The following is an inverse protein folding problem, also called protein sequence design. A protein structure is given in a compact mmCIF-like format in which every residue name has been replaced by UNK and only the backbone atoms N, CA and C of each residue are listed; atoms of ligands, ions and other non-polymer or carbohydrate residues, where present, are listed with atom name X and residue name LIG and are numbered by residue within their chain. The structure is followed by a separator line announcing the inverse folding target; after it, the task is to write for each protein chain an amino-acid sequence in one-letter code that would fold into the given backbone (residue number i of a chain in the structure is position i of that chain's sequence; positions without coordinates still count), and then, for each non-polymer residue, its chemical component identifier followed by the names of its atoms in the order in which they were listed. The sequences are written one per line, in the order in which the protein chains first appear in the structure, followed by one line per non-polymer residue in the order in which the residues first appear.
data_IF_696310525882
#
_entry.id   IF_696310525882
#
_cell.length_a   1.000
_cell.length_b   1.000
_cell.length_c   1.000
_cell.angle_alpha   90.00
_cell.angle_beta   90.00
_cell.angle_gamma   90.00
#
_symmetry.space_group_name_H-M   'P 1'
#
loop_
_entity.id
_entity.type
_entity.pdbx_description
1 polymer ?
#
# COMPACT_ATOMS: atom_id res chain seq x y z
N UNK A 1 6.31 21.36 -14.02
CA UNK A 1 7.62 20.71 -13.46
C UNK A 1 7.33 19.33 -13.96
N UNK A 2 7.49 18.38 -14.66
CA UNK A 2 7.00 16.83 -14.35
C UNK A 2 7.83 16.54 -13.51
N UNK A 3 6.75 15.82 -12.27
CA UNK A 3 7.31 15.48 -11.24
C UNK A 3 7.54 13.70 -12.08
N UNK A 4 8.63 12.92 -11.80
CA UNK A 4 9.33 11.82 -12.12
C UNK A 4 8.30 10.77 -11.24
N UNK A 5 7.96 10.05 -12.20
CA UNK A 5 7.16 8.53 -11.87
C UNK A 5 8.49 8.08 -10.96
N UNK A 6 8.60 8.11 -9.30
CA UNK A 6 9.46 7.66 -8.75
C UNK A 6 8.77 6.05 -8.24
N UNK A 7 8.24 5.01 -9.26
CA UNK A 7 8.64 3.98 -8.42
C UNK A 7 9.09 3.75 -7.63
N UNK A 8 8.50 3.29 -5.99
CA UNK A 8 9.44 3.36 -4.95
C UNK A 8 9.14 1.72 -4.82
N UNK A 9 9.75 0.29 -5.31
CA UNK A 9 9.82 -1.00 -5.58
C UNK A 9 10.18 -1.18 -3.80
N UNK A 10 9.34 -1.01 -2.74
CA UNK A 10 9.62 -1.66 -1.57
C UNK A 10 9.60 -3.14 -1.35
N UNK A 11 10.46 -3.64 -2.15
CA UNK A 11 10.35 -5.14 -2.12
C UNK A 11 10.93 -6.16 -0.87
N UNK A 12 10.14 -6.06 0.16
CA UNK A 12 10.67 -6.71 1.54
C UNK A 12 9.53 -6.43 2.71
N UNK A 13 8.07 -6.82 2.99
CA UNK A 13 6.97 -6.41 3.66
C UNK A 13 6.68 -7.88 4.17
N UNK A 14 7.30 -9.37 3.45
CA UNK A 14 7.46 -11.00 3.67
C UNK A 14 7.07 -10.83 5.07
N UNK A 15 8.73 -10.68 5.81
CA UNK A 15 9.12 -10.87 7.10
C UNK A 15 8.33 -10.45 8.23
N UNK A 16 7.04 -9.62 8.00
CA UNK A 16 5.86 -8.98 9.54
C UNK A 16 4.63 -9.47 9.65
N UNK A 17 4.63 -10.22 7.66
CA UNK A 17 3.22 -10.67 7.70
C UNK A 17 3.07 -12.66 8.11
N UNK A 18 1.79 -13.09 9.08
CA UNK A 18 1.86 -14.48 9.68
C UNK A 18 2.51 -15.29 8.50
N UNK A 19 3.24 -16.14 8.56
CA UNK A 19 3.51 -17.27 7.65
C UNK A 19 2.66 -18.32 7.62
N UNK A 20 1.66 -18.18 7.13
CA UNK A 20 0.70 -18.84 7.10
C UNK A 20 -0.10 -19.00 5.36
N UNK A 21 0.75 -18.78 4.20
CA UNK A 21 0.38 -19.31 3.13
C UNK A 21 1.67 -19.49 2.19
N UNK A 22 1.30 -20.63 1.69
CA UNK A 22 2.78 -21.19 0.95
C UNK A 22 2.79 -20.36 -0.35
N UNK A 23 2.46 -19.71 -1.03
CA UNK A 23 2.81 -18.72 -1.82
C UNK A 23 4.05 -18.06 -2.07
N UNK A 24 4.97 -17.84 -2.45
CA UNK A 24 6.43 -17.18 -2.11
C UNK A 24 5.87 -16.18 -3.72
N UNK A 25 5.73 -14.98 -3.42
CA UNK A 25 5.43 -14.32 -4.58
C UNK A 25 5.89 -12.83 -4.19
N UNK A 26 6.55 -11.49 -5.01
CA UNK A 26 6.62 -10.29 -5.27
C UNK A 26 4.87 -9.32 -5.00
N UNK A 27 5.11 -8.56 -3.92
CA UNK A 27 4.43 -7.82 -3.47
C UNK A 27 5.19 -6.34 -4.18
N UNK A 28 4.22 -5.97 -5.65
CA UNK A 28 4.62 -4.09 -5.55
C UNK A 28 3.92 -3.25 -4.96
N UNK A 29 4.72 -2.27 -4.05
CA UNK A 29 3.93 -0.84 -3.73
C UNK A 29 4.51 0.18 -5.08
N UNK A 30 3.66 0.59 -5.05
CA UNK A 30 3.49 1.86 -6.28
C UNK A 30 3.05 3.45 -5.97
N UNK A 31 4.55 4.06 -5.84
CA UNK A 31 3.82 5.67 -5.45
C UNK A 31 3.58 6.27 -6.70
N UNK A 32 2.26 6.72 -6.61
CA UNK A 32 1.07 7.46 -8.29
C UNK A 32 1.00 8.83 -7.84
N UNK A 33 0.62 9.86 -8.88
CA UNK A 33 0.30 10.99 -8.47
C UNK A 33 -1.13 10.86 -8.45
N UNK A 34 -1.58 11.91 -7.94
CA UNK A 34 -3.72 12.17 -7.96
C UNK A 34 -4.18 11.92 -9.63
N UNK A 35 -3.13 12.27 -10.58
CA UNK A 35 -4.38 11.58 -11.93
C UNK A 35 -4.23 10.61 -12.59
N UNK A 36 -2.81 9.97 -12.09
CA UNK A 36 -3.03 8.93 -12.40
C UNK A 36 -3.44 7.66 -11.55
N UNK A 37 -3.66 8.19 -9.83
CA UNK A 37 -4.33 7.97 -9.01
C UNK A 37 -6.11 7.28 -9.88
N UNK A 38 -6.58 8.73 -9.86
CA UNK A 38 -7.93 8.78 -10.46
C UNK A 38 -8.18 8.01 -11.60
N UNK A 39 -7.50 7.74 -12.88
CA UNK A 39 -7.24 7.14 -14.35
C UNK A 39 -7.33 6.03 -13.91
N UNK A 40 -6.76 5.25 -12.76
CA UNK A 40 -6.85 3.89 -12.03
C UNK A 40 -8.28 3.72 -11.65
N UNK A 41 -8.49 4.43 -10.98
CA UNK A 41 -10.15 4.19 -9.97
C UNK A 41 -11.10 4.03 -11.05
N UNK A 42 -10.99 5.21 -11.70
CA UNK A 42 -11.62 4.88 -12.96
C UNK A 42 -12.18 4.09 -13.68
N UNK A 43 -10.76 3.56 -14.45
CA UNK A 43 -10.89 2.30 -15.46
C UNK A 43 -11.05 1.07 -14.60
N UNK A 44 -10.78 0.96 -13.49
CA UNK A 44 -10.49 -0.57 -12.93
C UNK A 44 -12.14 -0.05 -11.93
N UNK A 45 -12.62 0.60 -11.15
CA UNK A 45 -13.60 0.20 -10.14
C UNK A 45 -14.62 1.19 -10.84
N UNK A 46 -14.56 2.17 -11.82
CA UNK A 46 -15.88 2.97 -12.30
C UNK A 46 -16.07 4.07 -11.22
N UNK A 47 -14.90 4.61 -10.32
CA UNK A 47 -15.19 5.36 -9.44
C UNK A 47 -14.52 6.63 -9.73
N UNK A 48 -15.40 8.01 -9.53
CA UNK A 48 -14.50 9.25 -9.97
C UNK A 48 -13.19 9.84 -9.18
N UNK A 49 -12.44 10.53 -9.67
CA UNK A 49 -11.34 10.97 -8.73
C UNK A 49 -10.44 9.78 -7.93
N UNK A 50 -9.10 10.74 -7.28
CA UNK A 50 -8.22 9.62 -6.41
C UNK A 50 -8.45 9.48 -5.55
N UNK A 51 -8.66 8.00 -5.09
CA UNK A 51 -8.24 7.69 -3.39
C UNK A 51 -6.92 7.38 -2.99
N UNK A 52 -7.14 7.12 -1.44
CA UNK A 52 -5.66 6.71 -0.32
C UNK A 52 -4.99 6.05 -1.27
N UNK A 53 -5.12 4.67 -1.31
CA UNK A 53 -4.60 3.52 -1.98
C UNK A 53 -5.72 2.42 -3.22
N UNK A 54 -5.20 1.60 -4.16
CA UNK A 54 -5.66 0.62 -4.99
C UNK A 54 -5.28 -0.29 -4.41
N UNK A 55 -5.84 -1.75 -4.42
CA UNK A 55 -4.69 -2.84 -4.21
C UNK A 55 -5.92 -3.81 -5.35
N UNK A 56 -4.79 -4.00 -6.29
CA UNK A 56 -4.98 -5.32 -7.08
C UNK A 56 -4.33 -7.19 -6.88
N UNK A 57 -4.95 -7.82 -6.68
CA UNK A 57 -4.79 -9.02 -6.15
C UNK A 57 -4.39 -9.53 -7.68
N UNK A 58 -3.03 -10.09 -7.80
CA UNK A 58 -2.84 -10.82 -9.17
C UNK A 58 -2.49 -12.29 -9.68
N UNK A 59 -3.19 -12.47 -7.99
CA UNK A 59 -3.09 -14.26 -7.77
C UNK A 59 -4.32 -15.18 -8.48
N UNK A 60 -3.20 -15.95 -9.46
CA UNK A 60 -4.38 -17.16 -10.74
C UNK A 60 -4.31 -16.08 -12.31
N UNK A 61 -3.83 -15.34 -12.05
CA UNK A 61 -3.73 -14.12 -13.48
C UNK A 61 -2.21 -14.20 -14.17
N UNK A 62 -2.30 -15.91 -15.22
CA UNK A 62 -0.97 -16.01 -15.91
C UNK A 62 -0.50 -17.49 -15.50
N UNK A 63 0.15 -17.73 -16.40
CA UNK A 63 1.02 -19.51 -16.34
C UNK A 63 1.57 -19.69 -15.16
N UNK A 64 1.59 -20.33 -14.44
CA UNK A 64 2.35 -21.05 -13.59
C UNK A 64 4.01 -20.40 -13.87
N UNK A 65 4.56 -19.36 -13.57
CA UNK A 65 5.77 -18.97 -13.25
C UNK A 65 6.42 -19.50 -12.19
N UNK A 66 7.53 -20.34 -12.00
CA UNK A 66 8.35 -20.92 -10.91
C UNK A 66 8.38 -19.51 -9.87
N UNK A 67 7.71 -20.29 -8.35
CA UNK A 67 7.29 -19.11 -7.80
C UNK A 67 8.45 -18.10 -6.82
N UNK A 68 9.35 -17.62 -7.23
CA UNK A 68 10.69 -16.69 -7.20
C UNK A 68 10.47 -14.95 -7.69
N UNK A 69 9.65 -15.37 -8.97
CA UNK A 69 9.38 -14.30 -9.20
C UNK A 69 8.35 -13.48 -9.58
N UNK A 70 7.47 -14.45 -9.33
CA UNK A 70 5.98 -13.52 -9.80
C UNK A 70 5.27 -12.71 -9.12
N UNK A 71 4.82 -11.32 -9.83
CA UNK A 71 4.35 -10.51 -8.68
C UNK A 71 2.77 -10.70 -8.13
N UNK A 72 2.72 -11.17 -7.29
CA UNK A 72 1.59 -11.81 -6.48
C UNK A 72 0.11 -10.48 -6.32
N UNK A 73 0.56 -9.72 -6.59
CA UNK A 73 -0.07 -8.23 -6.24
C UNK A 73 0.31 -6.88 -6.37
N UNK A 74 -0.19 -6.12 -6.47
CA UNK A 74 -0.19 -4.40 -6.45
C UNK A 74 -0.49 -3.38 -5.52
N UNK A 75 -0.10 -2.68 -5.01
CA UNK A 75 -0.16 -1.89 -3.87
C UNK A 75 -0.44 -0.60 -4.79
N UNK A 76 -1.25 -0.06 -5.11
CA UNK A 76 -1.17 1.35 -5.67
C UNK A 76 -1.42 2.64 -4.27
N UNK A 77 -0.28 3.43 -4.23
CA UNK A 77 -0.93 5.26 -3.20
C UNK A 77 -0.50 6.03 -3.86
N UNK A 78 -1.54 7.06 -3.31
CA UNK A 78 -1.42 8.15 -4.10
C UNK A 78 -0.96 9.06 -3.00
N UNK A 79 0.21 9.76 -3.91
CA UNK A 79 1.50 10.66 -2.87
C UNK A 79 0.68 12.14 -2.88
N UNK A 80 0.14 12.78 -3.45
CA UNK A 80 -0.84 13.62 -3.67
C UNK A 80 -2.13 13.39 -2.22
N UNK A 81 -2.85 12.46 -2.30
CA UNK A 81 -3.47 12.33 -1.19
C UNK A 81 -2.65 12.28 0.30
N UNK A 82 -1.98 11.61 0.00
CA UNK A 82 -0.63 11.14 1.40
C UNK A 82 -0.26 12.71 1.66
N UNK A 83 0.22 13.68 1.08
CA UNK A 83 0.23 14.71 1.27
C UNK A 83 -0.31 15.70 1.91
N UNK A 84 -2.26 15.58 1.34
CA UNK A 84 -3.12 16.60 1.86
C UNK A 84 -2.97 15.62 3.65
N UNK A 85 -3.65 14.34 3.47
CA UNK A 85 -3.59 13.76 5.06
C UNK A 85 -2.65 14.27 5.87
N UNK A 86 -1.11 14.31 5.35
CA UNK A 86 -0.22 14.42 6.40
C UNK A 86 -0.37 15.94 7.09
N UNK A 87 -0.88 16.72 6.29
CA UNK A 87 -1.09 17.84 6.85
C UNK A 87 -2.12 18.26 7.49
N UNK A 88 -3.41 17.61 7.13
CA UNK A 88 -4.44 17.32 7.92
C UNK A 88 -4.42 16.70 9.40
N UNK A 89 -3.58 15.53 9.02
CA UNK A 89 -3.26 14.73 10.83
C UNK A 89 -2.17 15.31 11.27
N UNK A 90 -1.15 16.14 10.91
CA UNK A 90 -0.02 16.64 11.25
C UNK A 90 1.17 15.66 11.75
N UNK A 91 0.82 14.57 10.45
CA UNK A 91 2.10 13.03 10.28
C UNK A 91 2.74 13.85 8.93
N UNK A 92 4.20 12.70 8.88
CA UNK A 92 4.94 13.06 7.59
C UNK A 92 3.97 12.46 6.86
N UNK A 93 4.66 13.01 5.31
CA UNK A 93 4.34 12.07 4.33
C UNK A 93 5.02 10.25 4.07
N UNK A 94 5.56 10.21 4.30
CA UNK A 94 6.34 8.58 4.74
C UNK A 94 5.48 8.12 5.60
N UNK A 95 4.94 8.78 6.47
CA UNK A 95 3.60 7.51 7.23
C UNK A 95 2.79 7.50 6.59
N UNK A 96 2.08 8.21 6.25
CA UNK A 96 0.63 8.48 5.45
C UNK A 96 1.04 7.19 4.32
N UNK A 97 1.91 7.50 3.66
CA UNK A 97 2.16 6.98 2.30
C UNK A 97 2.38 5.07 2.53
N UNK A 98 3.11 4.88 3.94
CA UNK A 98 3.41 3.54 4.53
C UNK A 98 2.46 2.99 5.20
N UNK A 99 1.37 3.77 5.56
CA UNK A 99 0.01 3.43 6.08
C UNK A 99 -0.92 3.03 5.39
N UNK A 100 -0.68 3.08 4.28
CA UNK A 100 -1.44 2.89 3.16
C UNK A 100 -1.34 1.81 2.42
N UNK A 101 0.06 2.10 2.44
CA UNK A 101 0.52 0.58 2.04
C UNK A 101 0.29 -0.60 3.16
N UNK A 102 0.48 -0.50 3.79
CA UNK A 102 0.27 -1.21 5.02
C UNK A 102 -1.11 -1.78 4.89
N UNK A 103 -2.34 -0.54 4.88
CA UNK A 103 -3.36 -0.69 4.72
C UNK A 103 -3.68 -1.93 3.68
N UNK A 104 -3.65 -1.54 2.61
CA UNK A 104 -3.89 -2.50 1.11
C UNK A 104 -3.34 -3.44 1.23
N UNK A 105 -1.91 -3.91 2.18
CA UNK A 105 -1.57 -4.93 2.18
C UNK A 105 -2.41 -5.82 2.97
N UNK A 106 -2.73 -5.37 4.41
CA UNK A 106 -3.92 -6.03 5.30
C UNK A 106 -5.26 -6.83 4.49
N UNK A 107 -5.65 -5.79 3.59
CA UNK A 107 -6.81 -6.53 2.53
C UNK A 107 -6.69 -7.28 1.45
N UNK A 108 -5.14 -7.59 1.41
CA UNK A 108 -4.65 -8.26 0.52
C UNK A 108 -4.66 -10.01 1.40
N UNK A 109 -4.11 -9.85 2.75
CA UNK A 109 -3.89 -10.35 3.86
C UNK A 109 -5.59 -11.10 4.35
N UNK A 110 -6.92 -10.56 4.16
CA UNK A 110 -8.56 -11.03 4.18
C UNK A 110 -8.61 -10.66 5.63
N UNK A 111 -7.81 -9.14 6.05
CA UNK A 111 -8.52 -8.18 7.04
C UNK A 111 -9.53 -6.75 5.84
N UNK A 112 -10.47 -6.45 7.14
CA UNK A 112 -11.73 -5.88 6.24
C UNK A 112 -12.12 -4.62 7.57
N UNK A 113 -12.87 -3.64 6.62
CA UNK A 113 -13.01 -2.55 7.83
C UNK A 113 -14.42 -1.83 7.09
N UNK A 114 -15.14 -2.53 6.76
CA UNK A 114 -16.30 -2.27 6.52
C UNK A 114 -17.18 -2.07 7.14
N UNK A 115 -17.10 -2.51 8.23
CA UNK A 115 -18.00 -2.83 9.88
C UNK A 115 -16.76 -1.95 10.86
N UNK A 116 -17.42 -1.56 11.81
CA UNK A 116 -16.71 -0.89 12.86
C UNK A 116 -16.08 -2.47 13.53
N UNK A 117 -16.08 -3.32 14.36
CA UNK A 117 -15.68 -4.58 14.59
C UNK A 117 -14.53 -4.71 14.02
N UNK A 118 -14.35 -4.90 12.35
CA UNK A 118 -13.47 -5.32 11.42
C UNK A 118 -12.64 -4.21 11.54
N UNK A 119 -13.24 -2.80 11.56
CA UNK A 119 -12.14 -2.06 11.29
C UNK A 119 -11.67 -1.40 12.70
N UNK A 120 -12.19 -1.70 13.50
CA UNK A 120 -11.01 -1.94 14.96
C UNK A 120 -9.84 -2.29 14.96
N UNK A 121 -9.87 -3.85 14.50
CA UNK A 121 -9.28 -4.84 14.32
C UNK A 121 -8.15 -4.70 13.37
N UNK A 122 -8.11 -4.13 11.79
CA UNK A 122 -7.62 -3.66 11.34
C UNK A 122 -6.76 -2.35 11.36
N UNK A 123 -7.26 -1.54 12.06
CA UNK A 123 -6.52 -0.36 12.92
C UNK A 123 -5.58 -0.69 14.26
N UNK A 124 -5.69 -2.19 14.57
CA UNK A 124 -5.60 -2.05 15.80
C UNK A 124 -3.63 -3.05 14.73
N UNK A 125 -3.97 -3.58 13.39
CA UNK A 125 -2.93 -4.54 12.88
C UNK A 125 -1.86 -3.18 12.25
N UNK A 126 -2.80 -2.33 10.97
CA UNK A 126 -2.32 -0.85 10.98
C UNK A 126 -0.96 -0.54 12.27
N UNK A 127 -1.32 -0.48 13.26
CA UNK A 127 -0.57 0.13 14.43
C UNK A 127 0.67 -0.57 14.32
N UNK A 128 0.41 -2.08 14.59
CA UNK A 128 1.76 -2.84 15.11
C UNK A 128 2.60 -3.09 13.74
N UNK A 129 1.95 -2.54 12.47
CA UNK A 129 3.06 -2.65 11.65
C UNK A 129 3.74 -1.70 11.22
N UNK A 130 3.23 -0.54 11.81
CA UNK A 130 3.70 0.99 11.84
C UNK A 130 4.19 1.13 12.91
N UNK A 131 4.67 0.74 13.91
CA UNK A 131 5.21 0.70 14.60
C UNK A 131 6.71 -0.44 14.52
N UNK A 132 6.63 -1.28 13.48
CA UNK A 132 7.64 -2.13 13.25
C UNK A 132 8.82 -1.33 12.63
N UNK A 133 7.82 -0.63 11.16
CA UNK A 133 8.68 0.15 10.12
C UNK A 133 8.86 1.28 11.13
N UNK A 134 8.49 1.94 11.89
CA UNK A 134 9.31 3.06 12.64
C UNK A 134 10.55 2.75 13.20
N UNK A 135 10.41 1.72 13.82
CA UNK A 135 11.60 0.88 14.60
C UNK A 135 12.84 0.58 13.44
N UNK A 136 12.45 0.14 12.43
CA UNK A 136 13.18 -0.24 10.90
C UNK A 136 13.66 0.72 10.23
N UNK A 137 13.00 1.93 9.98
CA UNK A 137 13.23 3.39 9.31
C UNK A 137 13.01 4.19 9.73
N UNK A 138 13.28 5.30 9.91
CA UNK A 138 13.07 6.51 10.36
C UNK A 138 12.59 7.42 8.99
N UNK A 139 10.70 6.95 9.25
CA UNK A 139 9.54 7.07 7.88
C UNK A 139 9.90 8.56 7.41
N UNK A 140 9.91 9.76 8.37
CA UNK A 140 9.86 10.98 8.63
C UNK A 140 11.28 11.27 7.29
N UNK A 141 12.36 10.81 6.91
CA UNK A 141 13.15 10.94 6.01
C UNK A 141 13.04 10.27 4.79
N UNK A 142 12.03 9.34 4.31
CA UNK A 142 11.90 8.79 3.30
C UNK A 142 11.14 9.57 2.23
N UNK A 143 10.86 10.77 2.18
CA UNK A 143 10.45 12.05 1.52
C UNK A 143 11.34 12.82 1.58
N UNK A 144 12.16 12.89 2.74
CA UNK A 144 13.12 14.33 2.47
C UNK A 144 12.00 15.71 2.52
N UNK A 145 11.05 15.79 3.52
CA UNK A 145 10.72 17.48 4.17
C UNK A 145 11.37 17.49 5.41
#
# INVERSE_FOLDING_TARGET
MKAAHQALMMSRLTDTLPAETADHGLLNVVVVDGATMADLNESHLGHSGPTDVLTFDLRGEGPPVDHTEWVVAEVYVCLDVAVRAAVTYTTSVGYEVLLYAAHGMLHLAGEDDRNDRDRRRMRSAERRIMTCLQAAWPLEELFGY
#
